data_IF_973922868562
#
_entry.id   IF_973922868562
#
_cell.length_a   1.000
_cell.length_b   1.000
_cell.length_c   1.000
_cell.angle_alpha   90.00
_cell.angle_beta   90.00
_cell.angle_gamma   90.00
#
_symmetry.space_group_name_H-M   'P 1'
#
loop_
_entity.id
_entity.type
_entity.pdbx_description
1 polymer ?
#
# COMPACT_ATOMS: atom_id res chain seq x y z
N UNK A 1 -27.75 38.54 -17.89
CA UNK A 1 -27.28 38.28 -19.42
C UNK A 1 -25.77 39.09 -19.35
N UNK A 2 -25.04 38.64 -19.81
CA UNK A 2 -24.31 37.15 -19.89
C UNK A 2 -22.84 37.10 -19.70
N UNK A 3 -22.72 35.97 -18.91
CA UNK A 3 -21.42 35.04 -18.93
C UNK A 3 -19.82 35.69 -19.43
N UNK A 4 -19.13 35.48 -17.98
CA UNK A 4 -17.85 35.63 -18.14
C UNK A 4 -17.51 34.53 -18.80
N UNK A 5 -16.50 34.58 -19.49
CA UNK A 5 -15.90 33.49 -20.29
C UNK A 5 -14.20 32.93 -19.62
N UNK A 6 -14.75 32.12 -18.44
CA UNK A 6 -13.26 31.00 -18.13
C UNK A 6 -12.46 30.30 -19.30
N UNK A 7 -11.46 31.54 -19.59
CA UNK A 7 -10.90 30.79 -20.61
C UNK A 7 -10.60 29.61 -19.86
N UNK A 8 -10.72 28.04 -20.39
CA UNK A 8 -10.01 27.09 -19.92
C UNK A 8 -9.12 26.55 -20.27
N UNK A 9 -7.82 27.08 -19.65
CA UNK A 9 -6.40 26.33 -20.39
C UNK A 9 -6.13 24.97 -21.33
N UNK A 10 -5.65 25.15 -21.90
CA UNK A 10 -5.72 23.37 -22.51
C UNK A 10 -4.97 22.11 -22.14
N UNK A 11 -5.52 21.26 -22.36
CA UNK A 11 -5.09 19.96 -21.51
C UNK A 11 -4.08 19.50 -21.57
N UNK A 12 -2.84 20.33 -22.64
CA UNK A 12 -1.78 19.78 -23.03
C UNK A 12 -0.73 20.66 -21.14
N UNK A 13 -1.13 21.81 -21.15
CA UNK A 13 -0.58 22.07 -20.22
C UNK A 13 -0.60 21.82 -18.44
N UNK A 14 -1.69 20.81 -18.55
CA UNK A 14 -1.79 20.09 -17.24
C UNK A 14 -1.06 19.13 -17.19
N UNK A 15 -0.90 18.45 -18.17
CA UNK A 15 -0.17 17.20 -17.74
C UNK A 15 1.14 16.96 -16.99
N UNK A 16 1.88 17.85 -17.07
CA UNK A 16 2.92 18.01 -16.07
C UNK A 16 2.90 18.11 -14.71
N UNK A 17 1.57 18.99 -14.41
CA UNK A 17 1.37 19.06 -12.81
C UNK A 17 0.46 18.10 -12.79
N UNK A 18 0.07 17.33 -13.47
CA UNK A 18 -0.68 16.30 -12.56
C UNK A 18 -0.15 14.98 -12.45
N UNK A 19 1.05 14.98 -13.04
CA UNK A 19 2.21 14.23 -13.07
C UNK A 19 2.79 13.99 -11.96
N UNK A 20 3.39 15.36 -11.53
CA UNK A 20 3.96 15.82 -10.34
C UNK A 20 3.14 15.92 -9.07
N UNK A 21 1.62 15.95 -9.03
CA UNK A 21 0.77 15.65 -8.02
C UNK A 21 0.86 14.41 -7.95
N UNK A 22 0.65 13.46 -8.97
CA UNK A 22 -0.04 12.24 -8.84
C UNK A 22 1.48 11.46 -8.26
N UNK A 23 2.60 12.20 -8.38
CA UNK A 23 4.19 11.32 -7.96
C UNK A 23 4.23 11.73 -6.56
N UNK A 24 3.78 13.09 -5.90
CA UNK A 24 4.29 13.50 -4.96
C UNK A 24 3.07 12.86 -3.86
N UNK A 25 1.90 12.66 -4.20
CA UNK A 25 0.57 11.64 -3.48
C UNK A 25 1.34 10.66 -3.18
N UNK A 26 1.81 9.71 -4.35
CA UNK A 26 2.37 8.70 -4.49
C UNK A 26 3.68 8.36 -3.05
N UNK A 27 4.75 8.73 -2.80
CA UNK A 27 5.37 9.37 -1.92
C UNK A 27 5.30 9.63 -0.71
N UNK A 28 3.93 10.14 -0.61
CA UNK A 28 3.18 10.39 0.63
C UNK A 28 2.49 9.08 1.35
N UNK A 29 2.00 8.37 0.16
CA UNK A 29 1.70 7.72 0.60
C UNK A 29 2.66 6.16 1.16
N UNK A 30 3.47 5.97 0.30
CA UNK A 30 4.37 4.79 0.53
C UNK A 30 5.40 5.43 2.07
N UNK A 31 4.85 6.72 2.45
CA UNK A 31 5.69 7.38 3.50
C UNK A 31 4.88 6.82 4.83
N UNK A 32 3.59 7.04 4.59
CA UNK A 32 2.45 6.45 5.39
C UNK A 32 2.49 4.73 5.59
N UNK A 33 2.62 4.37 4.70
CA UNK A 33 2.78 2.36 4.43
C UNK A 33 4.51 2.41 5.53
N UNK A 34 4.57 2.78 5.11
CA UNK A 34 6.30 2.87 5.96
C UNK A 34 6.11 2.97 7.30
N UNK A 35 6.04 4.57 7.92
CA UNK A 35 5.51 4.42 9.02
C UNK A 35 4.75 3.29 9.75
N UNK A 36 3.30 3.40 9.36
CA UNK A 36 2.53 2.22 9.65
C UNK A 36 3.14 0.83 10.21
N UNK A 37 4.42 0.45 8.79
CA UNK A 37 4.58 -1.41 9.17
C UNK A 37 6.18 -1.04 10.17
N UNK A 38 6.80 0.23 10.54
CA UNK A 38 7.57 0.62 11.33
C UNK A 38 6.65 0.26 13.27
N UNK A 39 5.48 1.19 12.77
CA UNK A 39 4.74 1.13 14.29
C UNK A 39 4.33 -0.61 14.95
N UNK A 40 3.85 -1.21 13.34
CA UNK A 40 3.47 -2.38 13.72
C UNK A 40 5.14 -3.69 13.81
N UNK A 41 5.82 -3.35 13.91
CA UNK A 41 7.44 -4.41 13.45
C UNK A 41 7.30 -3.75 15.32
N UNK A 42 7.29 -2.09 15.67
CA UNK A 42 7.88 -1.57 16.95
C UNK A 42 6.84 -2.83 18.51
N UNK A 43 5.21 -3.08 17.54
CA UNK A 43 4.58 -3.44 18.91
C UNK A 43 4.55 -5.22 18.83
N UNK A 44 4.86 -5.82 17.83
CA UNK A 44 5.30 -6.81 17.53
C UNK A 44 6.47 -6.97 18.48
N UNK A 45 7.28 -6.67 18.25
CA UNK A 45 8.77 -6.95 19.14
C UNK A 45 8.58 -6.91 21.13
N UNK A 46 7.26 -5.94 20.64
CA UNK A 46 7.66 -5.32 22.42
C UNK A 46 6.76 -7.16 23.27
N UNK A 47 7.30 -6.57 24.58
CA UNK A 47 6.86 -8.32 25.49
C UNK A 47 5.41 -8.25 25.56
N UNK A 48 5.01 -9.78 25.11
CA UNK A 48 3.62 -10.07 25.78
C UNK A 48 3.28 -10.99 26.71
N UNK A 49 3.94 -11.84 27.37
CA UNK A 49 4.36 -12.18 28.80
C UNK A 49 3.89 -11.42 29.55
N UNK A 50 2.87 -11.90 30.72
CA UNK A 50 2.43 -11.39 31.60
C UNK A 50 1.26 -10.21 31.06
N UNK A 51 1.70 -9.43 29.83
CA UNK A 51 0.73 -8.21 29.83
C UNK A 51 0.01 -8.58 27.83
N UNK A 52 -0.76 -9.49 28.17
CA UNK A 52 -1.01 -10.14 27.03
C UNK A 52 -1.84 -9.41 25.51
N UNK A 53 -3.11 -8.75 26.54
CA UNK A 53 -3.96 -8.14 26.72
C UNK A 53 -3.60 -6.57 26.18
N UNK A 54 -2.60 -5.73 26.31
CA UNK A 54 -1.84 -4.50 26.56
C UNK A 54 -1.26 -4.87 25.03
N UNK A 55 -0.51 -6.42 24.87
CA UNK A 55 0.08 -6.45 23.63
C UNK A 55 -0.70 -6.47 22.59
N UNK A 56 -1.70 -7.14 22.29
CA UNK A 56 -3.02 -7.63 21.90
C UNK A 56 -3.28 -5.98 21.17
N UNK A 57 -4.12 -5.35 22.01
CA UNK A 57 -4.67 -4.40 21.68
C UNK A 57 -3.24 -3.04 20.70
N UNK A 58 -2.37 -3.03 21.40
CA UNK A 58 -1.21 -2.15 20.68
C UNK A 58 -0.97 -2.88 18.95
N UNK A 59 -0.93 -4.17 19.07
CA UNK A 59 -0.71 -4.69 17.72
C UNK A 59 -1.98 -4.49 16.90
N UNK A 60 -3.14 -4.58 17.31
CA UNK A 60 -4.43 -4.54 17.09
C UNK A 60 -4.48 -3.04 16.45
N UNK A 61 -4.11 -2.57 17.08
CA UNK A 61 -4.15 -1.17 16.11
C UNK A 61 -3.09 -0.26 15.25
N UNK A 62 -1.71 -1.22 15.71
CA UNK A 62 -1.34 -0.89 14.51
C UNK A 62 -0.88 -1.95 13.34
N UNK A 63 -1.91 -2.12 13.56
CA UNK A 63 -2.25 -2.99 12.49
C UNK A 63 -3.63 -2.76 11.46
N UNK A 64 -4.26 -2.00 12.49
CA UNK A 64 -5.44 -1.25 11.91
C UNK A 64 -4.94 0.36 11.17
N UNK A 65 -3.96 0.59 11.70
CA UNK A 65 -3.46 1.85 10.60
C UNK A 65 -2.87 1.22 9.77
N UNK A 66 -2.14 0.41 9.32
CA UNK A 66 -0.96 -0.50 8.12
C UNK A 66 -2.78 -0.32 7.04
N UNK A 67 -3.59 -1.45 7.58
CA UNK A 67 -4.73 -2.12 6.87
C UNK A 67 -4.95 -0.47 6.37
N UNK A 68 -5.53 0.30 7.05
CA UNK A 68 -6.42 2.32 6.65
C UNK A 68 -5.44 2.17 5.41
N UNK A 69 -3.92 2.40 5.81
CA UNK A 69 -3.15 3.29 5.00
C UNK A 69 -2.84 2.12 3.33
N UNK A 70 -3.24 0.49 3.07
CA UNK A 70 -2.93 -0.26 2.32
C UNK A 70 -4.24 -0.07 1.61
N UNK A 71 -5.31 0.23 2.39
CA UNK A 71 -6.64 0.22 1.40
C UNK A 71 -6.60 1.45 0.55
N UNK A 72 -6.38 2.95 1.63
CA UNK A 72 -6.10 4.40 0.80
C UNK A 72 -5.09 4.11 -0.62
N UNK A 73 -4.28 2.70 -0.55
CA UNK A 73 -3.36 2.73 -1.69
C UNK A 73 -4.03 2.13 -2.93
N UNK A 74 -4.39 1.26 -1.91
CA UNK A 74 -5.80 0.29 -3.31
C UNK A 74 -6.13 1.21 -4.20
N UNK A 75 -6.92 1.78 -3.40
CA UNK A 75 -8.28 2.92 -3.94
C UNK A 75 -7.24 3.77 -4.93
N UNK A 76 -6.37 4.42 -4.71
CA UNK A 76 -5.25 5.27 -5.58
C UNK A 76 -4.82 4.84 -6.35
N UNK A 77 -4.32 3.15 -6.36
CA UNK A 77 -3.21 2.79 -7.43
C UNK A 77 -4.11 2.40 -8.71
N UNK A 78 -5.56 1.80 -8.29
CA UNK A 78 -6.71 1.64 -9.25
C UNK A 78 -7.12 2.58 -9.75
N UNK A 79 -7.02 4.08 -9.02
CA UNK A 79 -7.79 5.37 -9.96
C UNK A 79 -7.00 5.27 -11.09
N UNK A 80 -7.67 5.97 -12.28
CA UNK A 80 -7.15 6.03 -13.70
C UNK A 80 -6.39 7.04 -13.52
N UNK A 81 -4.82 7.09 -13.43
CA UNK A 81 -3.44 8.08 -13.37
C UNK A 81 -2.50 7.40 -12.71
N UNK A 82 -3.02 6.35 -11.77
CA UNK A 82 -1.72 5.60 -11.11
C UNK A 82 -0.48 5.16 -11.71
N UNK A 83 0.52 5.52 -11.72
CA UNK A 83 1.45 4.77 -12.66
C UNK A 83 1.69 3.43 -13.14
N UNK A 84 1.11 2.36 -11.95
CA UNK A 84 1.13 1.01 -12.20
C UNK A 84 -0.51 0.64 -12.54
N UNK A 85 -1.45 1.53 -12.85
CA UNK A 85 -2.41 1.44 -13.85
C UNK A 85 -2.49 1.72 -15.08
N UNK A 86 -1.72 2.91 -15.33
CA UNK A 86 -1.63 2.73 -16.60
C UNK A 86 -0.07 1.82 -17.59
N UNK A 87 0.12 0.78 -16.37
CA UNK A 87 1.34 -0.18 -16.79
C UNK A 87 0.21 -1.31 -17.58
N UNK A 88 -1.15 -1.36 -17.06
CA UNK A 88 -1.96 -2.49 -17.09
C UNK A 88 -2.90 -2.10 -18.70
N UNK A 89 -2.22 -2.04 -19.78
CA UNK A 89 -2.96 -2.31 -20.94
C UNK A 89 -3.30 -3.65 -21.28
N UNK A 90 -4.04 -3.70 -22.21
CA UNK A 90 -4.76 -5.10 -22.40
C UNK A 90 -4.04 -5.46 -23.81
N UNK A 91 -3.41 -7.03 -23.58
CA UNK A 91 -2.08 -6.99 -24.37
C UNK A 91 -0.67 -6.51 -24.70
N UNK A 92 -1.00 -5.58 -23.73
CA UNK A 92 0.35 -4.49 -23.36
C UNK A 92 1.05 -5.66 -22.56
N UNK A 93 2.61 -5.41 -22.68
CA UNK A 93 3.92 -6.08 -22.19
C UNK A 93 4.40 -6.27 -21.04
N UNK A 94 3.52 -5.48 -20.00
CA UNK A 94 3.73 -5.64 -18.31
C UNK A 94 2.22 -5.70 -17.98
N UNK A 95 1.14 -6.14 -18.45
CA UNK A 95 -0.46 -6.26 -18.34
C UNK A 95 -0.23 -7.47 -16.93
N UNK A 96 -0.05 -8.99 -17.25
CA UNK A 96 0.34 -10.22 -16.43
C UNK A 96 1.68 -9.75 -15.50
N UNK A 97 2.13 -8.91 -14.88
CA UNK A 97 2.93 -8.54 -14.00
C UNK A 97 2.23 -7.78 -13.06
N UNK A 98 1.57 -6.34 -14.05
CA UNK A 98 0.86 -5.25 -12.84
C UNK A 98 -0.68 -6.73 -12.82
N UNK A 99 -0.90 -7.56 -12.93
CA UNK A 99 -1.83 -8.12 -12.92
C UNK A 99 -2.04 -8.81 -11.12
N UNK A 100 -0.66 -9.81 -11.35
CA UNK A 100 0.14 -10.38 -10.66
C UNK A 100 0.27 -9.17 -9.06
N UNK A 101 0.93 -8.12 -9.66
CA UNK A 101 1.33 -7.65 -8.53
C UNK A 101 -0.24 -6.55 -8.03
N UNK A 102 -1.30 -6.45 -8.43
CA UNK A 102 -2.71 -6.08 -7.65
C UNK A 102 -2.93 -7.14 -7.20
N UNK A 103 -3.08 -8.73 -7.83
CA UNK A 103 -3.86 -9.51 -6.75
C UNK A 103 -3.11 -9.81 -5.57
N UNK A 104 -1.57 -10.26 -5.38
CA UNK A 104 -1.00 -10.06 -4.30
C UNK A 104 -0.78 -9.02 -3.19
N UNK A 105 -1.52 -7.65 -3.78
CA UNK A 105 -1.70 -6.39 -2.98
C UNK A 105 -2.91 -6.60 -2.02
N UNK A 106 -4.39 -7.15 -3.28
CA UNK A 106 -5.34 -7.52 -2.26
C UNK A 106 -5.40 -8.67 -1.41
N UNK A 107 -4.23 -9.76 -2.03
CA UNK A 107 -4.43 -10.85 -0.84
C UNK A 107 -3.84 -10.34 0.38
N UNK A 108 -2.63 -9.44 0.59
CA UNK A 108 -2.42 -8.82 1.57
C UNK A 108 -3.37 -8.12 2.49
N UNK A 109 -4.19 -7.24 1.46
CA UNK A 109 -5.21 -6.77 2.42
C UNK A 109 -5.97 -7.74 3.17
N UNK A 110 -6.42 -8.90 2.24
CA UNK A 110 -7.67 -9.58 3.07
C UNK A 110 -6.66 -10.07 4.21
N UNK A 111 -5.61 -10.67 4.78
CA UNK A 111 -4.54 -11.32 5.70
C UNK A 111 -4.74 -10.06 6.48
N UNK A 112 -4.05 -9.39 6.34
CA UNK A 112 -4.60 -8.11 6.89
C UNK A 112 -5.63 -7.97 7.88
N UNK A 113 -6.96 -8.13 7.27
CA UNK A 113 -8.17 -8.20 7.80
C UNK A 113 -8.73 -9.05 8.53
N UNK A 114 -8.02 -10.41 7.96
CA UNK A 114 -8.21 -11.60 8.84
C UNK A 114 -7.38 -11.49 10.38
N UNK A 115 -6.58 -10.96 10.02
CA UNK A 115 -6.01 -10.98 11.58
C UNK A 115 -6.23 -9.83 12.10
N UNK A 116 -6.87 -9.04 11.79
CA UNK A 116 -7.54 -7.81 12.52
C UNK A 116 -8.97 -8.46 13.08
N UNK A 117 -9.52 -9.05 12.56
CA UNK A 117 -10.40 -9.81 12.61
C UNK A 117 -10.83 -10.99 13.98
N UNK A 118 -9.35 -12.05 13.61
CA UNK A 118 -8.63 -12.91 14.77
C UNK A 118 -8.70 -12.20 16.36
N UNK A 119 -7.89 -11.22 16.29
CA UNK A 119 -6.85 -10.08 17.33
C UNK A 119 -8.85 -9.96 18.33
N UNK A 120 -9.46 -9.36 17.17
CA UNK A 120 -11.08 -8.90 17.99
C UNK A 120 -11.72 -9.79 18.86
N UNK A 121 -11.70 -10.80 18.00
CA UNK A 121 -12.65 -12.37 18.14
C UNK A 121 -12.01 -13.06 19.46
N UNK A 122 -10.57 -13.09 19.92
CA UNK A 122 -10.27 -13.44 21.17
C UNK A 122 -10.22 -12.11 22.40
N UNK A 123 -11.58 -13.11 23.20
CA UNK A 123 -12.37 -12.38 24.60
C UNK A 123 -11.60 -12.54 25.49
N UNK A 124 -11.68 -11.78 26.93
CA UNK A 124 -11.42 -11.58 27.86
C UNK A 124 -11.16 -13.10 28.45
N UNK A 125 -9.93 -13.33 28.89
CA UNK A 125 -9.38 -14.81 29.62
C UNK A 125 -9.54 -15.63 28.39
N UNK A 126 -9.24 -15.87 27.06
CA UNK A 126 -8.78 -16.57 26.10
C UNK A 126 -7.29 -16.44 26.59
N UNK A 127 -6.70 -17.68 26.19
CA UNK A 127 -4.88 -17.74 26.07
C UNK A 127 -4.61 -17.12 24.56
N UNK A 128 -4.11 -15.89 24.71
CA UNK A 128 -3.51 -14.90 23.39
C UNK A 128 -2.39 -16.26 22.65
N UNK A 129 -2.40 -16.28 21.75
CA UNK A 129 -0.86 -16.83 21.29
C UNK A 129 -0.27 -15.95 20.21
N UNK A 130 0.21 -15.08 21.01
CA UNK A 130 1.29 -14.07 20.73
C UNK A 130 2.27 -14.70 19.55
N UNK A 131 2.97 -15.79 19.67
CA UNK A 131 3.88 -16.75 18.74
C UNK A 131 3.49 -16.70 17.19
N UNK A 132 2.00 -16.89 17.42
CA UNK A 132 1.46 -17.49 16.14
C UNK A 132 1.08 -16.03 15.36
N UNK A 133 0.41 -15.24 16.15
CA UNK A 133 0.31 -13.70 16.05
C UNK A 133 1.25 -12.86 14.83
N UNK A 134 2.43 -13.25 15.58
CA UNK A 134 3.70 -12.73 15.81
C UNK A 134 4.72 -13.20 14.30
N UNK A 135 4.42 -14.59 13.76
CA UNK A 135 4.83 -15.26 12.97
C UNK A 135 4.02 -14.55 11.63
N UNK A 136 2.14 -14.42 12.07
CA UNK A 136 1.91 -13.79 10.56
C UNK A 136 2.23 -12.72 10.26
N UNK A 137 2.02 -11.97 11.14
CA UNK A 137 1.97 -10.47 10.68
C UNK A 137 3.74 -9.86 10.06
N UNK A 138 5.01 -10.43 10.63
CA UNK A 138 5.58 -10.66 10.20
C UNK A 138 5.80 -10.86 8.31
N UNK A 139 5.16 -12.29 8.36
CA UNK A 139 5.02 -12.68 7.04
C UNK A 139 4.14 -11.52 5.97
N UNK A 140 3.03 -11.11 6.58
CA UNK A 140 2.48 -10.09 6.09
C UNK A 140 3.91 -9.06 5.37
N UNK A 141 4.43 -8.30 6.56
CA UNK A 141 5.35 -6.99 6.59
C UNK A 141 6.53 -7.61 5.62
N UNK A 142 6.85 -8.98 5.66
CA UNK A 142 8.16 -9.13 4.52
C UNK A 142 7.14 -8.96 3.04
N UNK A 143 6.25 -9.62 2.51
CA UNK A 143 5.31 -9.58 1.77
C UNK A 143 4.94 -8.30 0.96
N UNK A 144 5.08 -7.15 2.03
CA UNK A 144 4.88 -6.07 1.67
C UNK A 144 5.80 -5.39 0.97
N UNK A 145 7.31 -5.67 1.24
CA UNK A 145 8.55 -5.26 1.33
C UNK A 145 8.84 -5.82 -0.15
N UNK A 146 8.67 -7.03 -0.32
CA UNK A 146 8.63 -7.60 -1.61
C UNK A 146 8.03 -7.01 -2.76
N UNK A 147 6.53 -6.96 -2.50
CA UNK A 147 5.47 -6.29 -3.35
C UNK A 147 6.22 -4.90 -3.99
N UNK A 148 6.40 -4.18 -2.81
CA UNK A 148 6.94 -2.91 -3.08
C UNK A 148 8.32 -2.67 -4.16
N UNK A 149 9.07 -3.42 -3.00
CA UNK A 149 10.41 -3.61 -4.53
C UNK A 149 10.49 -4.15 -6.09
N UNK A 150 9.46 -5.08 -6.20
CA UNK A 150 9.14 -5.53 -6.93
C UNK A 150 8.13 -4.70 -7.95
N UNK A 151 7.07 -3.91 -7.55
CA UNK A 151 6.26 -2.31 -8.10
C UNK A 151 7.88 -1.32 -8.36
N UNK A 152 8.08 -1.08 -7.76
CA UNK A 152 9.82 -0.14 -8.25
C UNK A 152 10.68 -0.70 -9.18
N UNK A 153 10.88 -2.20 -9.30
CA UNK A 153 11.41 -2.64 -10.09
C UNK A 153 10.56 -2.64 -11.25
N UNK A 154 9.21 -2.71 -11.89
CA UNK A 154 8.53 -2.44 -13.10
C UNK A 154 8.37 -1.28 -13.14
N UNK A 155 7.74 -0.38 -12.54
CA UNK A 155 8.28 1.25 -12.68
C UNK A 155 9.35 1.83 -13.28
N UNK A 156 10.63 1.31 -12.72
CA UNK A 156 12.24 1.73 -13.04
C UNK A 156 12.41 1.07 -14.58
N UNK A 157 11.83 -0.45 -14.90
CA UNK A 157 11.73 -1.09 -16.29
C UNK A 157 10.86 -0.65 -17.41
N UNK A 158 9.37 0.22 -16.99
CA UNK A 158 8.43 0.41 -18.02
C UNK A 158 9.22 2.01 -18.15
N UNK A 159 9.60 3.10 -17.73
CA UNK A 159 9.61 4.46 -17.60
C UNK A 159 11.25 4.62 -17.62
N UNK A 160 12.74 3.97 -17.08
CA UNK A 160 13.76 4.48 -16.94
C UNK A 160 14.37 3.22 -18.14
N UNK A 161 13.40 2.50 -19.69
CA UNK A 161 14.15 2.51 -20.70
C UNK A 161 14.04 3.70 -21.74
N UNK A 162 13.01 4.55 -21.22
CA UNK A 162 12.50 5.61 -21.82
C UNK A 162 14.05 6.85 -21.73
N UNK A 163 14.68 7.04 -20.35
CA UNK A 163 15.34 7.89 -20.29
C UNK A 163 17.18 8.00 -20.59
N UNK A 164 17.06 6.51 -21.85
CA UNK A 164 18.40 5.96 -22.14
C UNK A 164 19.02 6.15 -23.46
N UNK A 165 18.00 6.87 -24.67
CA UNK A 165 17.28 6.96 -25.97
C UNK A 165 18.34 8.79 -26.11
N UNK A 166 18.58 9.21 -24.96
CA UNK A 166 19.01 10.52 -25.24
C UNK A 166 20.59 10.91 -25.25
N UNK A 167 21.33 10.30 -26.20
CA UNK A 167 22.76 11.04 -26.44
C UNK A 167 22.54 10.75 -27.79
#
# INVERSE_FOLDING_TARGET
MSKSNGTQRPIRDRMPQLQDASLEEGRSERVRILMASHRTEACLTAPAPGREHVWKDGVYQALSLLRASLGEASQRGESAGGLIAELKTAGGKYYHRVDRLQQEFDEMIRRCDATIEHLRSQGDGESIDYADIRQRVTWLLTSLKHHQAREADLVYEAHGLDIGLGD
#
